data_IF_669111736959
#
_entry.id   IF_669111736959
#
_cell.length_a   1.000
_cell.length_b   1.000
_cell.length_c   1.000
_cell.angle_alpha   90.00
_cell.angle_beta   90.00
_cell.angle_gamma   90.00
#
_symmetry.space_group_name_H-M   'P 1'
#
loop_
_entity.id
_entity.type
_entity.pdbx_description
1 polymer ?
#
# COMPACT_ATOMS: atom_id res chain seq x y z
N UNK A 1 4.94 62.34 -29.53
CA UNK A 1 4.27 61.53 -28.23
C UNK A 1 4.53 59.80 -27.94
N UNK A 2 5.63 59.79 -27.62
CA UNK A 2 6.24 58.39 -27.19
C UNK A 2 4.97 57.05 -27.23
N UNK A 3 4.62 56.51 -27.61
CA UNK A 3 3.85 55.14 -27.11
C UNK A 3 4.91 53.86 -26.55
N UNK A 4 4.69 53.39 -25.67
CA UNK A 4 5.53 52.68 -24.70
C UNK A 4 5.32 51.07 -25.75
N UNK A 5 6.43 50.53 -25.66
CA UNK A 5 6.94 49.07 -25.89
C UNK A 5 5.85 48.47 -24.76
N UNK A 6 5.61 47.56 -25.63
CA UNK A 6 4.81 46.29 -24.38
C UNK A 6 5.67 45.04 -24.86
N UNK A 7 6.83 44.64 -24.00
CA UNK A 7 7.32 43.81 -24.12
C UNK A 7 6.33 42.37 -23.36
N UNK A 8 5.81 41.81 -23.79
CA UNK A 8 5.20 40.70 -23.51
C UNK A 8 6.57 39.47 -23.41
N UNK A 9 6.90 39.89 -21.54
CA UNK A 9 7.75 38.38 -21.32
C UNK A 9 6.52 37.37 -21.11
N UNK A 10 7.17 36.13 -21.95
CA UNK A 10 6.80 34.85 -21.71
C UNK A 10 7.26 34.24 -20.43
N UNK A 11 6.75 34.10 -19.45
CA UNK A 11 7.25 33.64 -18.04
C UNK A 11 6.76 31.98 -18.63
N UNK A 12 8.23 31.53 -19.20
CA UNK A 12 8.37 29.69 -18.85
C UNK A 12 8.19 29.33 -17.51
N UNK A 13 6.89 28.96 -17.34
CA UNK A 13 6.34 28.18 -15.98
C UNK A 13 6.80 27.02 -16.09
N UNK A 14 8.38 26.65 -15.84
CA UNK A 14 8.37 25.04 -15.34
C UNK A 14 7.63 24.54 -14.52
N UNK A 15 6.87 23.32 -14.95
CA UNK A 15 5.86 22.48 -14.51
C UNK A 15 7.36 21.64 -14.11
N UNK A 16 7.65 21.81 -12.40
CA UNK A 16 8.49 20.78 -12.34
C UNK A 16 6.72 19.60 -11.56
N UNK A 17 7.10 18.65 -12.72
CA UNK A 17 6.10 18.00 -12.05
C UNK A 17 6.27 16.92 -11.26
N UNK A 18 5.84 16.85 -9.94
CA UNK A 18 6.27 16.28 -8.73
C UNK A 18 6.80 14.61 -9.14
N UNK A 19 8.15 14.66 -9.36
CA UNK A 19 8.42 13.56 -9.38
C UNK A 19 8.91 12.68 -8.33
N UNK A 20 7.95 12.32 -7.34
CA UNK A 20 7.87 11.68 -6.22
C UNK A 20 8.37 10.68 -6.40
N UNK A 21 9.64 10.08 -6.46
CA UNK A 21 10.22 8.81 -6.60
C UNK A 21 9.60 7.84 -5.81
N UNK A 22 8.80 6.84 -6.34
CA UNK A 22 7.82 5.45 -5.37
C UNK A 22 8.71 4.84 -4.46
N UNK A 23 10.46 5.46 -4.54
CA UNK A 23 11.61 4.96 -3.55
C UNK A 23 11.03 5.53 -2.52
N UNK A 24 10.39 6.30 -1.79
CA UNK A 24 10.18 7.26 -0.56
C UNK A 24 8.92 6.51 0.36
N UNK A 25 8.11 6.20 -0.26
CA UNK A 25 6.98 5.30 0.04
C UNK A 25 7.41 4.61 1.98
N UNK A 26 6.57 4.78 2.93
CA UNK A 26 6.88 4.05 4.11
C UNK A 26 6.67 3.18 3.96
N UNK A 27 7.05 1.87 4.60
CA UNK A 27 6.87 0.49 4.71
C UNK A 27 6.37 0.30 6.13
N UNK A 28 5.21 1.36 6.42
CA UNK A 28 4.44 0.76 7.60
C UNK A 28 3.18 -0.19 7.42
N UNK A 29 2.85 -0.24 8.56
CA UNK A 29 1.13 -0.76 8.59
C UNK A 29 0.31 0.38 8.12
N UNK A 30 0.50 1.51 8.88
CA UNK A 30 -0.59 2.89 8.50
C UNK A 30 -0.82 2.85 6.83
N UNK A 31 0.92 3.36 5.99
CA UNK A 31 0.81 3.46 4.64
C UNK A 31 0.34 2.27 3.82
N UNK A 32 0.77 1.22 4.28
CA UNK A 32 0.17 -0.27 3.41
C UNK A 32 -1.29 -0.08 3.58
N UNK A 33 -1.65 -0.27 4.96
CA UNK A 33 -3.45 0.41 5.52
C UNK A 33 -4.34 0.83 4.19
N UNK A 34 -3.81 2.46 4.10
CA UNK A 34 -4.45 3.33 3.65
C UNK A 34 -4.24 4.06 2.97
N UNK A 35 -3.22 3.20 2.04
CA UNK A 35 -2.77 4.11 0.66
C UNK A 35 -2.81 2.61 -0.31
N UNK A 36 -3.12 1.67 -0.24
CA UNK A 36 -2.66 0.39 -0.72
C UNK A 36 -3.64 -0.51 -0.27
N UNK A 37 -4.15 -1.25 0.73
CA UNK A 37 -5.13 -2.35 1.29
C UNK A 37 -6.38 -1.52 1.03
N UNK A 38 -6.70 -0.50 1.72
CA UNK A 38 -8.01 0.04 1.81
C UNK A 38 -8.92 1.01 0.22
N UNK A 39 -7.93 1.27 -0.89
CA UNK A 39 -8.23 1.72 -1.53
C UNK A 39 -8.95 0.10 -2.85
N UNK A 40 -7.67 -0.61 -2.10
CA UNK A 40 -8.04 -1.71 -3.62
C UNK A 40 -8.45 -3.14 -3.10
N UNK A 41 -8.50 -3.39 -1.52
CA UNK A 41 -9.18 -4.45 -1.26
C UNK A 41 -10.11 -4.22 -0.25
N UNK A 42 -10.55 -3.11 0.12
CA UNK A 42 -11.69 -2.21 1.27
C UNK A 42 -12.60 -2.26 0.92
N UNK A 43 -13.28 -2.80 -0.31
CA UNK A 43 -14.11 -2.06 -1.19
C UNK A 43 -15.78 -3.00 -0.61
N UNK A 44 -17.20 -2.42 -0.51
CA UNK A 44 -17.94 -2.46 0.78
C UNK A 44 -18.16 -4.35 0.54
N UNK A 45 -18.31 -4.44 -0.83
CA UNK A 45 -18.29 -6.14 -0.99
C UNK A 45 -17.10 -7.25 -0.74
N UNK A 46 -16.39 -6.41 -0.32
CA UNK A 46 -14.84 -7.31 -0.60
C UNK A 46 -14.39 -7.51 1.09
N UNK A 47 -12.94 -6.80 1.38
CA UNK A 47 -12.51 -6.78 2.64
C UNK A 47 -13.21 -5.55 3.71
N UNK A 48 -13.86 -4.94 3.68
CA UNK A 48 -14.41 -4.15 4.13
C UNK A 48 -15.06 -4.63 5.62
N UNK A 49 -15.24 -3.48 6.82
CA UNK A 49 -15.84 -3.45 7.87
C UNK A 49 -17.09 -4.36 8.24
N UNK A 50 -17.64 -3.84 7.24
CA UNK A 50 -19.14 -4.40 6.82
C UNK A 50 -19.48 -5.76 5.85
N UNK A 51 -18.69 -6.19 5.22
CA UNK A 51 -18.59 -7.38 4.50
C UNK A 51 -17.71 -8.39 5.07
N UNK A 52 -16.52 -8.07 5.80
CA UNK A 52 -15.59 -8.81 6.30
C UNK A 52 -15.33 -10.59 5.27
N UNK A 53 -14.75 -10.35 3.73
CA UNK A 53 -14.82 -11.31 3.47
C UNK A 53 -13.73 -12.13 4.02
N UNK A 54 -13.91 -13.55 4.44
CA UNK A 54 -13.22 -14.38 4.62
C UNK A 54 -13.11 -14.19 6.48
N UNK A 55 -13.48 -13.26 6.60
CA UNK A 55 -13.22 -12.41 8.53
C UNK A 55 -12.21 -11.58 8.33
N UNK A 56 -11.44 -11.14 6.95
CA UNK A 56 -10.88 -10.06 7.22
C UNK A 56 -11.50 -8.57 6.83
N UNK A 57 -11.17 -7.35 7.07
CA UNK A 57 -11.34 -5.97 7.16
C UNK A 57 -10.48 -5.01 7.01
N UNK A 58 -10.09 -4.21 5.77
CA UNK A 58 -8.94 -3.17 5.49
C UNK A 58 -9.69 -1.67 5.76
N UNK A 59 -10.48 -1.79 6.22
CA UNK A 59 -11.01 -0.35 5.67
C UNK A 59 -10.37 1.10 6.86
N UNK A 60 -9.98 0.88 8.18
CA UNK A 60 -9.59 1.45 9.15
C UNK A 60 -7.89 0.61 9.18
N UNK A 61 -7.05 1.39 9.66
CA UNK A 61 -5.84 0.83 10.21
C UNK A 61 -6.54 0.15 11.67
N UNK A 62 -7.27 0.59 12.35
CA UNK A 62 -7.74 0.00 13.57
C UNK A 62 -8.40 -1.15 13.28
N UNK A 63 -9.21 -2.13 12.29
CA UNK A 63 -9.47 -3.06 11.80
C UNK A 63 -8.58 -4.04 10.92
N UNK A 64 -7.77 -3.24 10.78
CA UNK A 64 -6.99 -3.96 9.33
C UNK A 64 -5.52 -4.44 10.25
N UNK A 65 -4.95 -4.05 11.35
CA UNK A 65 -4.29 -4.31 12.51
C UNK A 65 -4.70 -6.04 12.53
N UNK A 66 -5.34 -6.64 13.41
CA UNK A 66 -6.21 -7.49 14.31
C UNK A 66 -6.18 -8.80 12.38
N UNK A 67 -6.69 -8.08 11.40
CA UNK A 67 -6.88 -8.85 10.17
C UNK A 67 -5.45 -9.42 10.09
N UNK A 68 -4.33 -8.60 9.73
CA UNK A 68 -3.05 -8.66 9.52
C UNK A 68 -2.18 -9.53 9.91
N UNK A 69 -2.47 -8.99 11.60
CA UNK A 69 -1.93 -10.46 12.53
C UNK A 69 -2.05 -11.91 12.13
N UNK A 70 -3.32 -12.00 11.46
CA UNK A 70 -4.04 -13.45 11.02
C UNK A 70 -3.34 -14.23 10.16
N UNK A 71 -2.85 -12.83 9.12
CA UNK A 71 -2.06 -13.52 7.67
C UNK A 71 -0.88 -13.16 7.23
N UNK A 72 -0.11 -12.55 7.79
CA UNK A 72 1.35 -12.32 8.33
C UNK A 72 2.19 -12.73 8.77
N UNK A 73 3.35 -12.95 8.35
CA UNK A 73 4.28 -14.10 8.56
C UNK A 73 5.83 -13.01 8.34
N UNK A 74 5.79 -12.64 9.40
CA UNK A 74 7.66 -11.92 9.31
C UNK A 74 8.85 -12.68 9.31
N UNK A 75 8.50 -13.95 9.34
CA UNK A 75 9.76 -14.83 9.74
C UNK A 75 9.67 -15.48 8.30
N UNK A 76 8.46 -15.83 7.40
CA UNK A 76 8.52 -16.58 6.45
C UNK A 76 7.13 -15.29 5.53
N UNK A 77 8.28 -14.23 5.11
CA UNK A 77 7.55 -13.05 4.74
C UNK A 77 6.24 -13.55 3.05
N UNK A 78 7.16 -14.39 2.29
CA UNK A 78 6.57 -14.96 0.87
C UNK A 78 6.16 -15.92 0.77
N UNK A 79 5.74 -16.54 2.45
CA UNK A 79 4.98 -17.03 2.78
C UNK A 79 3.45 -16.73 3.49
N UNK A 80 3.85 -15.50 3.73
CA UNK A 80 2.39 -15.19 4.12
C UNK A 80 1.02 -14.71 3.37
N UNK A 81 0.69 -15.22 3.92
CA UNK A 81 -1.43 -15.35 3.65
C UNK A 81 -1.35 -14.30 2.38
N UNK A 82 -1.13 -13.14 2.92
CA UNK A 82 -0.92 -11.78 2.26
C UNK A 82 -0.35 -11.81 0.98
N UNK A 83 0.63 -12.00 1.07
CA UNK A 83 2.05 -11.79 -0.03
C UNK A 83 1.18 -13.13 -0.81
N UNK A 84 0.77 -14.77 -0.67
CA UNK A 84 0.57 -15.59 -1.20
C UNK A 84 -0.87 -15.13 -2.23
N UNK A 85 -2.03 -14.14 -1.42
CA UNK A 85 -3.15 -14.25 -2.66
C UNK A 85 -3.29 -12.88 -3.60
N UNK A 86 -1.74 -11.85 -3.29
CA UNK A 86 -1.11 -10.93 -4.41
C UNK A 86 -0.57 -11.83 -5.38
N UNK A 87 0.17 -12.49 -5.48
CA UNK A 87 1.27 -13.43 -6.31
C UNK A 87 0.76 -14.55 -6.91
N UNK A 88 -0.42 -15.22 -6.71
CA UNK A 88 -0.58 -16.22 -6.67
C UNK A 88 -1.64 -16.43 -8.18
N UNK A 89 -0.97 -17.03 -9.29
CA UNK A 89 -1.57 -17.42 -10.53
C UNK A 89 -3.30 -17.19 -10.59
N UNK A 90 -4.08 -18.36 -9.62
CA UNK A 90 -5.56 -18.42 -9.80
C UNK A 90 -5.77 -17.62 -8.54
N UNK A 91 -7.21 -17.30 -8.46
CA UNK A 91 -7.72 -16.90 -7.49
C UNK A 91 -6.96 -15.30 -6.70
N UNK A 92 -6.40 -14.31 -7.73
CA UNK A 92 -5.45 -13.83 -7.12
C UNK A 92 -6.33 -12.40 -6.74
N UNK A 93 -5.64 -11.86 -5.74
CA UNK A 93 -6.65 -10.56 -5.34
C UNK A 93 -5.87 -9.35 -5.56
N UNK A 94 -6.38 -8.44 -5.85
CA UNK A 94 -7.88 -8.25 -5.95
C UNK A 94 -8.14 -9.20 -7.41
N UNK A 95 -9.56 -8.89 -7.31
CA UNK A 95 -10.15 -10.03 -8.73
C UNK A 95 -10.39 -8.85 -9.68
N UNK A 96 -10.30 -7.75 -9.54
CA UNK A 96 -11.10 -7.02 -10.61
C UNK A 96 -9.92 -6.30 -11.09
N UNK A 97 -8.56 -6.05 -10.13
CA UNK A 97 -7.55 -5.43 -10.76
C UNK A 97 -6.48 -5.95 -9.82
N UNK A 98 -5.52 -6.67 -10.92
CA UNK A 98 -4.33 -6.45 -10.24
C UNK A 98 -3.43 -5.75 -9.21
N UNK A 99 -2.65 -5.85 -8.06
CA UNK A 99 -2.33 -4.71 -7.88
C UNK A 99 -0.77 -4.15 -8.21
N UNK A 100 -0.43 -3.29 -8.34
CA UNK A 100 0.81 -2.97 -9.31
C UNK A 100 1.77 -3.88 -8.33
N UNK A 101 3.31 -4.26 -8.92
CA UNK A 101 3.88 -4.85 -8.60
C UNK A 101 4.95 -4.39 -7.16
N UNK A 102 5.14 -2.84 -7.58
CA UNK A 102 5.68 -1.85 -6.93
C UNK A 102 4.83 -1.86 -5.12
N UNK A 103 3.77 -2.01 -5.07
CA UNK A 103 2.71 -2.34 -3.97
C UNK A 103 2.80 -3.48 -3.27
N UNK A 104 3.41 -4.26 -4.40
CA UNK A 104 3.39 -5.87 -3.66
C UNK A 104 4.66 -5.74 -3.06
N UNK A 105 5.93 -5.40 -3.69
CA UNK A 105 6.73 -5.56 -3.28
C UNK A 105 7.30 -4.19 -2.02
N UNK A 106 6.29 -3.47 -1.71
CA UNK A 106 6.25 -2.48 -0.59
C UNK A 106 5.78 -3.34 0.64
N UNK A 107 4.48 -3.62 0.34
CA UNK A 107 3.76 -4.72 1.40
C UNK A 107 5.22 -5.68 1.75
N UNK A 108 5.53 -6.75 0.41
CA UNK A 108 6.79 -7.73 1.24
C UNK A 108 7.87 -6.98 1.85
N UNK A 109 8.40 -5.80 1.89
CA UNK A 109 9.55 -5.01 2.40
C UNK A 109 9.06 -4.94 3.63
N UNK A 110 7.85 -4.73 3.82
CA UNK A 110 6.98 -4.11 5.46
C UNK A 110 6.62 -5.40 5.96
N UNK A 111 6.41 -6.47 5.14
CA UNK A 111 6.71 -8.00 6.26
C UNK A 111 8.03 -8.17 6.38
N UNK A 112 8.72 -8.19 6.19
CA UNK A 112 10.33 -8.07 6.26
C UNK A 112 10.57 -7.54 6.93
N UNK A 113 10.17 -6.06 7.26
CA UNK A 113 11.58 -5.21 8.33
C UNK A 113 10.47 -4.73 9.36
N UNK A 114 8.94 -4.34 9.06
CA UNK A 114 8.53 -3.90 10.25
C UNK A 114 6.90 -4.44 11.03
N UNK A 115 7.10 -5.40 9.89
CA UNK A 115 5.48 -5.82 10.35
C UNK A 115 5.37 -6.86 11.66
N UNK A 116 6.29 -6.77 12.07
CA UNK A 116 6.48 -7.56 13.41
C UNK A 116 6.30 -6.87 14.71
N UNK A 117 7.10 -5.36 14.73
CA UNK A 117 6.88 -4.34 15.56
C UNK A 117 5.76 -3.29 14.91
N UNK A 118 4.89 -3.17 13.77
CA UNK A 118 3.98 -2.40 13.60
C UNK A 118 2.49 -3.13 14.08
N UNK A 119 2.71 -4.68 14.23
CA UNK A 119 1.54 -5.29 14.34
C UNK A 119 1.52 -5.89 15.51
N UNK A 120 2.74 -5.63 16.76
CA UNK A 120 2.91 -6.02 18.05
C UNK A 120 2.90 -7.55 18.08
N UNK A 121 3.56 -8.25 17.04
CA UNK A 121 3.96 -9.87 16.85
C UNK A 121 5.18 -9.95 18.28
N UNK A 122 4.66 -11.00 18.96
CA UNK A 122 5.80 -11.28 20.13
C UNK A 122 6.40 -12.69 18.95
N UNK A 123 6.85 -12.80 17.71
CA UNK A 123 7.37 -13.80 17.25
C UNK A 123 9.55 -13.68 16.82
N UNK A 124 9.88 -14.40 17.08
CA UNK A 124 11.12 -14.28 16.92
C UNK A 124 11.85 -15.06 15.88
N UNK A 125 12.33 -14.31 14.81
CA UNK A 125 12.73 -15.12 13.76
C UNK A 125 13.96 -15.72 13.64
N UNK A 126 14.17 -17.03 13.25
CA UNK A 126 15.53 -17.38 13.40
C UNK A 126 16.61 -16.89 11.97
N UNK A 127 18.08 -16.37 12.72
CA UNK A 127 18.88 -15.41 11.80
C UNK A 127 19.47 -16.25 10.91
#
# INVERSE_FOLDING_TARGET
>A
MVRLALAVSVAAVAVTACTQTDNDRPATVEYITEAILQPSCAQDVCHSSYRREKGYAFDTLEVARPSLMGIVNPCEPDQSLLYTVLTRRIKRMPYDAPLPQKDIDLILLWIQKNANEDLNLQVQCPR
#
